data_IF_631175421451
#
_entry.id   IF_631175421451
#
_cell.length_a   1.000
_cell.length_b   1.000
_cell.length_c   1.000
_cell.angle_alpha   90.00
_cell.angle_beta   90.00
_cell.angle_gamma   90.00
#
_symmetry.space_group_name_H-M   'P 1'
#
loop_
_entity.id
_entity.type
_entity.pdbx_description
1 polymer ?
#
# COMPACT_ATOMS: atom_id res chain seq x y z
N UNK A 1 -15.73 -4.47 20.70
CA UNK A 1 -16.11 -4.75 18.81
C UNK A 1 -15.65 -3.35 18.14
N UNK A 2 -14.78 -2.51 18.99
CA UNK A 2 -14.41 -1.43 18.03
C UNK A 2 -13.10 -0.84 17.62
N UNK A 3 -12.38 -1.79 18.32
CA UNK A 3 -10.46 -2.09 18.11
C UNK A 3 -10.71 -2.76 16.25
N UNK A 4 -10.87 -3.86 16.16
CA UNK A 4 -11.23 -4.14 14.60
C UNK A 4 -11.28 -3.23 13.72
N UNK A 5 -12.33 -2.28 13.79
CA UNK A 5 -12.78 -1.25 12.51
C UNK A 5 -11.48 -0.41 12.32
N UNK A 6 -10.81 0.30 13.59
CA UNK A 6 -9.61 0.87 13.50
C UNK A 6 -8.39 0.29 13.06
N UNK A 7 -8.29 -0.93 12.21
CA UNK A 7 -6.87 -1.80 11.99
C UNK A 7 -7.49 -2.11 10.37
N UNK A 8 -5.76 -2.05 9.63
CA UNK A 8 -5.98 -2.43 8.67
C UNK A 8 -6.64 -4.26 8.33
N UNK A 9 -7.39 -4.36 7.24
CA UNK A 9 -7.81 -5.85 6.95
C UNK A 9 -6.09 -6.42 6.39
N UNK A 10 -6.00 -7.93 6.69
CA UNK A 10 -4.65 -8.51 5.64
C UNK A 10 -4.67 -8.16 4.50
N UNK A 11 -6.03 -8.12 3.73
CA UNK A 11 -5.68 -7.62 2.52
C UNK A 11 -5.56 -5.91 2.26
N UNK A 12 -6.07 -5.42 2.70
CA UNK A 12 -5.00 -3.86 2.92
C UNK A 12 -3.47 -4.11 2.95
N UNK A 13 -3.40 -4.85 4.15
CA UNK A 13 -2.01 -4.78 4.43
C UNK A 13 -0.99 -5.58 3.01
N UNK A 14 -1.32 -6.76 2.74
CA UNK A 14 -0.48 -7.41 1.61
C UNK A 14 -0.79 -6.41 0.21
N UNK A 15 -1.85 -5.59 -0.09
CA UNK A 15 -1.87 -4.10 -0.86
C UNK A 15 -0.80 -3.43 -0.66
N UNK A 16 -0.66 -3.22 0.67
CA UNK A 16 0.61 -1.81 1.41
C UNK A 16 1.59 -2.53 1.02
N UNK A 17 2.14 -4.03 1.47
CA UNK A 17 3.45 -4.57 1.41
C UNK A 17 3.77 -4.96 0.05
N UNK A 18 2.81 -4.57 -0.95
CA UNK A 18 2.65 -5.24 -2.23
C UNK A 18 3.46 -3.90 -3.02
N UNK A 19 2.67 -3.07 -2.57
CA UNK A 19 3.37 -1.46 -3.47
C UNK A 19 4.73 -1.06 -2.55
N UNK A 20 5.08 -1.09 -1.53
CA UNK A 20 6.25 -1.32 -1.30
C UNK A 20 7.13 -2.05 -1.44
N UNK A 21 7.43 -3.23 -1.78
CA UNK A 21 8.03 -4.08 -2.47
C UNK A 21 8.54 -3.00 -4.08
N UNK A 22 7.54 -2.85 -4.60
CA UNK A 22 7.24 -2.14 -6.06
C UNK A 22 8.35 -1.15 -5.87
N UNK A 23 8.20 0.09 -4.53
CA UNK A 23 8.31 1.11 -4.39
C UNK A 23 10.23 0.76 -3.92
N UNK A 24 10.10 -0.13 -3.24
CA UNK A 24 11.66 -0.41 -3.15
C UNK A 24 12.32 -0.91 -4.35
N UNK A 25 12.08 -1.77 -4.97
CA UNK A 25 12.63 -2.46 -6.43
C UNK A 25 13.18 -1.12 -7.44
N UNK A 26 11.85 0.10 -7.66
CA UNK A 26 12.67 1.14 -8.42
C UNK A 26 13.57 1.96 -8.00
N UNK A 27 13.61 2.32 -6.38
CA UNK A 27 14.82 3.35 -5.86
C UNK A 27 15.88 2.52 -5.58
N UNK A 28 15.86 1.54 -5.08
CA UNK A 28 17.19 0.67 -5.16
C UNK A 28 18.17 1.07 -5.68
N UNK A 29 19.31 1.40 -5.79
CA UNK A 29 20.75 1.45 -6.17
C UNK A 29 21.16 0.22 -6.80
N UNK A 30 21.63 0.27 -8.05
CA UNK A 30 22.03 -0.54 -9.23
C UNK A 30 22.71 -1.65 -8.74
N UNK A 31 23.76 -1.12 -7.09
CA UNK A 31 24.57 -2.48 -6.73
C UNK A 31 23.77 -3.23 -5.73
N UNK A 32 22.38 -2.60 -5.05
CA UNK A 32 21.41 -3.47 -4.14
C UNK A 32 21.40 -4.66 -5.00
N UNK A 33 21.15 -5.85 -3.90
CA UNK A 33 21.16 -7.50 -4.47
C UNK A 33 19.13 -7.56 -5.18
N UNK A 34 18.38 -6.19 -4.22
CA UNK A 34 17.35 -5.78 -5.13
C UNK A 34 17.30 -5.60 -6.40
N UNK A 35 18.41 -4.65 -7.26
CA UNK A 35 18.43 -4.39 -8.43
C UNK A 35 18.95 -5.54 -9.45
N UNK A 36 20.25 -6.25 -8.07
CA UNK A 36 20.47 -7.44 -9.13
C UNK A 36 19.65 -8.57 -9.67
N UNK A 37 18.77 -8.90 -8.62
CA UNK A 37 17.08 -9.85 -9.20
C UNK A 37 16.21 -9.16 -10.25
N UNK A 38 16.32 -7.60 -10.05
CA UNK A 38 15.21 -7.46 -11.38
C UNK A 38 15.03 -7.69 -12.60
N UNK A 39 16.22 -7.97 -13.17
CA UNK A 39 16.62 -8.83 -14.33
C UNK A 39 15.94 -10.36 -14.22
N UNK A 40 16.14 -10.83 -13.51
CA UNK A 40 15.54 -12.41 -13.08
C UNK A 40 14.30 -12.16 -12.73
N UNK A 41 13.73 -11.56 -12.16
CA UNK A 41 12.26 -11.28 -11.34
C UNK A 41 11.72 -10.65 -12.98
N UNK A 42 11.94 -10.25 -13.87
CA UNK A 42 11.90 -10.00 -15.02
C UNK A 42 11.67 -11.11 -16.17
N UNK A 43 12.09 -12.23 -15.98
CA UNK A 43 11.70 -13.03 -16.69
C UNK A 43 10.26 -13.61 -16.95
N UNK A 44 9.99 -14.32 -18.30
CA UNK A 44 8.53 -14.52 -18.72
C UNK A 44 7.70 -15.37 -17.68
N UNK A 45 8.43 -15.92 -17.23
CA UNK A 45 7.55 -17.07 -15.91
C UNK A 45 7.37 -16.23 -14.76
N UNK A 46 7.75 -14.86 -14.68
CA UNK A 46 7.56 -14.38 -13.44
C UNK A 46 6.91 -13.03 -14.19
N UNK A 47 6.85 -13.14 -14.98
CA UNK A 47 5.76 -11.78 -15.38
C UNK A 47 4.25 -11.82 -15.21
N UNK A 48 3.72 -12.42 -14.93
CA UNK A 48 2.79 -12.51 -14.40
C UNK A 48 2.14 -12.24 -12.81
N UNK A 49 3.07 -12.50 -12.09
CA UNK A 49 3.58 -12.02 -10.73
C UNK A 49 3.76 -10.34 -10.79
N UNK A 50 4.50 -9.54 -11.30
CA UNK A 50 4.73 -8.23 -11.65
C UNK A 50 3.61 -7.48 -12.19
N UNK A 51 2.80 -8.16 -12.86
CA UNK A 51 1.40 -7.71 -13.22
C UNK A 51 0.43 -8.46 -12.64
N UNK A 52 0.64 -8.59 -11.45
CA UNK A 52 -0.30 -8.58 -10.37
C UNK A 52 0.33 -7.81 -9.49
N UNK A 53 1.50 -7.35 -9.12
CA UNK A 53 2.07 -6.78 -7.65
C UNK A 53 1.69 -4.81 -8.25
N UNK A 54 1.92 -4.82 -9.68
CA UNK A 54 1.40 -3.28 -10.41
C UNK A 54 -0.04 -3.20 -10.29
N UNK A 55 -0.70 -4.29 -10.56
CA UNK A 55 -1.80 -4.26 -9.84
C UNK A 55 -2.93 -3.45 -8.72
N UNK A 56 -2.33 -3.42 -7.55
CA UNK A 56 -2.20 -3.28 -6.51
C UNK A 56 -3.19 -1.97 -6.71
N UNK A 57 -4.11 -1.44 -5.44
CA UNK A 57 -4.93 -0.20 -5.57
C UNK A 57 -4.21 0.92 -4.94
N UNK A 58 -3.26 1.07 -4.33
CA UNK A 58 -2.01 1.93 -3.46
C UNK A 58 -1.13 1.81 -4.77
N UNK A 59 -0.44 0.72 -5.39
CA UNK A 59 0.29 0.90 -6.78
C UNK A 59 -0.35 1.77 -7.48
N UNK A 60 -1.41 1.61 -7.87
CA UNK A 60 -2.25 2.06 -9.20
C UNK A 60 -2.27 3.21 -8.85
N UNK A 61 -2.38 3.66 -7.23
CA UNK A 61 -2.65 5.56 -7.31
C UNK A 61 -1.45 6.40 -7.21
N UNK A 62 -0.29 5.30 -7.04
CA UNK A 62 1.27 6.09 -6.82
C UNK A 62 1.94 6.24 -8.46
N UNK A 63 1.49 5.51 -9.13
CA UNK A 63 1.91 4.67 -10.53
C UNK A 63 1.41 5.93 -11.20
N UNK A 64 0.08 6.81 -11.09
CA UNK A 64 -0.89 7.93 -11.51
C UNK A 64 0.42 8.86 -11.92
N UNK A 65 1.15 9.22 -11.12
CA UNK A 65 1.45 10.52 -10.74
C UNK A 65 2.89 10.23 -11.99
N UNK A 66 3.45 9.58 -12.52
CA UNK A 66 4.60 9.10 -13.00
C UNK A 66 5.47 8.46 -12.32
N UNK A 67 5.90 6.98 -12.65
CA UNK A 67 6.40 6.51 -11.78
C UNK A 67 8.07 6.93 -11.79
N UNK A 68 8.48 7.63 -12.67
CA UNK A 68 10.08 8.23 -12.81
C UNK A 68 10.17 9.22 -11.48
N UNK A 69 9.04 9.96 -10.95
CA UNK A 69 9.46 10.89 -10.08
C UNK A 69 8.47 10.71 -8.51
N UNK A 70 8.54 9.33 -8.75
CA UNK A 70 7.64 8.65 -7.69
C UNK A 70 8.65 8.83 -6.03
N UNK A 71 8.88 9.78 -5.07
CA UNK A 71 9.40 9.48 -4.24
C UNK A 71 8.70 9.17 -3.11
N UNK A 72 9.80 8.95 -1.51
CA UNK A 72 9.02 8.18 -0.75
C UNK A 72 8.33 9.22 -0.10
N UNK A 73 7.65 10.15 -0.03
CA UNK A 73 6.94 11.07 0.78
C UNK A 73 5.82 11.02 -0.16
N UNK A 74 5.67 11.27 -1.79
CA UNK A 74 4.51 10.56 -1.83
C UNK A 74 3.88 9.86 -1.69
N UNK A 75 4.60 8.32 -1.96
CA UNK A 75 4.25 7.49 -1.54
C UNK A 75 3.42 6.96 0.00
N UNK A 76 4.24 7.42 0.77
CA UNK A 76 3.38 7.45 2.12
C UNK A 76 2.33 8.26 2.44
N UNK A 77 1.97 9.53 1.32
CA UNK A 77 1.27 10.07 1.24
C UNK A 77 -0.21 9.53 1.06
N UNK A 78 0.15 8.60 -0.31
CA UNK A 78 -1.24 7.62 -0.58
C UNK A 78 -1.20 6.66 0.14
N UNK A 79 -0.31 6.38 0.66
CA UNK A 79 -0.70 4.98 1.87
C UNK A 79 -1.63 5.50 2.62
N UNK A 80 -1.38 6.29 3.49
CA UNK A 80 -1.88 7.37 4.38
C UNK A 80 -3.92 7.75 3.64
N UNK A 81 -3.71 8.21 2.59
CA UNK A 81 -5.23 8.38 1.72
C UNK A 81 -5.67 7.03 1.31
N UNK A 82 -4.93 6.35 0.72
CA UNK A 82 -5.41 5.28 1.10
C UNK A 82 -6.31 4.50 2.47
N UNK A 83 -5.13 4.26 3.07
CA UNK A 83 -5.89 3.63 4.98
C UNK A 83 -7.00 4.15 5.40
N UNK A 84 -7.15 5.74 4.90
CA UNK A 84 -7.91 6.57 5.50
C UNK A 84 -9.59 6.63 4.52
N UNK A 85 -9.25 6.38 3.43
CA UNK A 85 -10.60 5.99 2.69
C UNK A 85 -11.01 4.93 2.95
N UNK A 86 -10.72 3.72 3.30
CA UNK A 86 -11.08 2.73 3.44
C UNK A 86 -11.67 2.27 4.86
N UNK A 87 -10.92 3.02 6.28
CA UNK A 87 -11.55 3.04 7.43
C UNK A 87 -12.71 3.97 7.02
N UNK A 88 -13.07 5.47 6.34
CA UNK A 88 -14.25 5.92 6.35
C UNK A 88 -15.37 5.67 5.39
N UNK A 89 -15.12 4.40 4.41
CA UNK A 89 -15.67 3.77 3.79
C UNK A 89 -16.55 2.61 4.45
N UNK A 90 -15.70 1.90 5.60
CA UNK A 90 -16.56 0.89 6.57
C UNK A 90 -17.22 1.91 7.43
N UNK A 91 -16.71 3.57 8.26
CA UNK A 91 -17.28 3.70 9.15
C UNK A 91 -18.92 4.39 8.59
N UNK A 92 -18.76 4.02 7.10
CA UNK A 92 -19.73 5.21 6.70
C UNK A 92 -21.02 4.07 6.17
N UNK A 93 -20.39 2.32 5.87
CA UNK A 93 -20.94 1.58 5.71
C UNK A 93 -21.58 0.47 6.63
N UNK A 94 -21.68 0.64 7.93
CA UNK A 94 -22.36 0.83 9.34
C UNK A 94 -23.07 1.53 9.84
N UNK A 95 -23.97 2.04 9.75
CA UNK A 95 -24.99 3.24 10.31
C UNK A 95 -24.86 3.37 12.03
N UNK A 96 -22.80 3.87 12.11
CA UNK A 96 -22.72 4.05 13.33
C UNK A 96 -22.60 5.53 13.82
N UNK A 97 -23.66 6.16 13.85
CA UNK A 97 -24.78 7.01 14.37
C UNK A 97 -23.98 7.44 15.39
N UNK A 98 -23.42 7.13 15.84
CA UNK A 98 -22.84 7.51 17.59
C UNK A 98 -21.32 7.30 17.92
N UNK A 99 -20.59 7.12 16.78
CA UNK A 99 -18.90 6.61 17.12
C UNK A 99 -17.96 7.49 16.48
N UNK A 100 -18.32 8.63 16.02
CA UNK A 100 -17.56 9.60 15.83
C UNK A 100 -16.70 10.38 16.91
N UNK A 101 -17.12 9.83 18.65
CA UNK A 101 -16.66 10.50 19.39
C UNK A 101 -15.10 9.68 19.95
N UNK A 102 -15.22 8.52 19.48
CA UNK A 102 -14.20 7.90 19.83
C UNK A 102 -13.24 7.91 18.81
N UNK A 103 -12.36 9.01 18.57
CA UNK A 103 -11.12 9.02 18.19
C UNK A 103 -10.20 8.11 18.12
N UNK A 104 -10.03 7.12 17.00
CA UNK A 104 -9.00 5.90 17.00
C UNK A 104 -8.00 6.93 15.89
N UNK A 105 -6.96 6.95 16.55
CA UNK A 105 -5.60 6.97 15.58
C UNK A 105 -5.57 6.11 14.81
N UNK A 106 -5.42 5.99 13.59
CA UNK A 106 -5.39 5.04 12.67
C UNK A 106 -3.44 4.44 13.30
N UNK A 107 -3.71 3.37 13.87
CA UNK A 107 -2.15 2.51 14.09
C UNK A 107 -1.97 1.54 12.71
N UNK A 108 -1.09 2.24 12.34
CA UNK A 108 -0.56 1.48 11.68
C UNK A 108 0.58 0.26 12.11
N UNK A 109 0.41 -0.76 12.09
CA UNK A 109 1.21 -1.88 12.46
C UNK A 109 2.64 -1.56 12.28
N UNK A 110 3.14 -1.55 13.23
CA UNK A 110 5.16 -1.41 13.44
C UNK A 110 5.79 -2.29 12.05
N UNK A 111 5.14 -3.50 11.39
CA UNK A 111 5.23 -4.30 11.44
C UNK A 111 5.64 -3.83 9.34
N UNK A 112 4.56 -3.13 9.22
CA UNK A 112 4.34 -2.28 7.84
C UNK A 112 5.34 -1.19 7.70
#
# INVERSE_FOLDING_TARGET
MLHFINQTTMKERVHLLQATFLMRSIIAPEDTLLYQFLPYLRLSTIRPQWCKLSKTPVWKQCAAANVDFLDLRTFKGVCKTYIQDKFDSRCNGMNLGLISACRSQLIIDPIL
#
